data_IF_417181367418
#
_entry.id   IF_417181367418
#
_cell.length_a   1.000
_cell.length_b   1.000
_cell.length_c   1.000
_cell.angle_alpha   90.00
_cell.angle_beta   90.00
_cell.angle_gamma   90.00
#
_symmetry.space_group_name_H-M   'P 1'
#
loop_
_entity.id
_entity.type
_entity.pdbx_description
1 polymer ?
#
# COMPACT_ATOMS: atom_id res chain seq x y z
N UNK A 1 20.69 20.03 -12.61
CA UNK A 1 21.73 18.34 -12.30
C UNK A 1 21.21 17.16 -12.83
N UNK A 2 20.21 17.22 -13.41
CA UNK A 2 19.65 15.83 -13.77
C UNK A 2 19.94 14.72 -14.47
N UNK A 3 21.05 15.01 -15.62
CA UNK A 3 21.90 14.18 -16.39
C UNK A 3 22.27 12.89 -15.78
N UNK A 4 23.50 13.15 -14.48
CA UNK A 4 24.30 12.52 -13.87
C UNK A 4 23.04 11.10 -12.87
N UNK A 5 22.19 11.86 -12.62
CA UNK A 5 20.73 11.15 -11.84
C UNK A 5 19.72 10.37 -13.08
N UNK A 6 20.07 10.36 -14.18
CA UNK A 6 19.09 9.84 -15.35
C UNK A 6 20.05 8.77 -15.88
N UNK A 7 21.48 9.05 -15.62
CA UNK A 7 22.39 7.79 -16.39
C UNK A 7 22.91 6.95 -15.42
N UNK A 8 22.23 7.30 -13.95
CA UNK A 8 22.79 6.15 -12.82
C UNK A 8 21.49 5.37 -13.08
N UNK A 9 20.18 6.05 -12.81
CA UNK A 9 18.81 5.34 -12.85
C UNK A 9 18.75 4.40 -14.51
N UNK A 10 19.18 4.80 -15.53
CA UNK A 10 19.26 4.26 -16.68
C UNK A 10 19.79 2.50 -16.55
N UNK A 11 21.28 2.64 -15.72
CA UNK A 11 22.05 1.49 -15.49
C UNK A 11 21.50 0.71 -14.54
N UNK A 12 20.79 0.88 -13.87
CA UNK A 12 20.58 0.17 -12.17
C UNK A 12 19.35 0.05 -11.75
N UNK A 13 18.35 0.61 -12.48
CA UNK A 13 16.62 0.47 -12.70
C UNK A 13 16.22 -0.26 -13.97
N UNK A 14 15.66 -1.69 -13.08
CA UNK A 14 14.95 -2.70 -14.02
C UNK A 14 13.47 -1.84 -13.48
N UNK A 15 13.01 -1.54 -15.19
CA UNK A 15 11.50 -1.23 -15.03
C UNK A 15 10.85 -2.21 -15.22
N UNK A 16 11.03 -3.62 -14.98
CA UNK A 16 10.01 -4.66 -14.73
C UNK A 16 9.41 -4.22 -13.09
N UNK A 17 10.33 -3.81 -12.53
CA UNK A 17 9.78 -3.83 -11.07
C UNK A 17 8.44 -2.88 -11.15
N UNK A 18 8.07 -2.12 -11.92
CA UNK A 18 6.90 -1.01 -11.83
C UNK A 18 5.71 -2.21 -12.27
N UNK A 19 5.91 -2.99 -13.10
CA UNK A 19 4.67 -4.36 -13.76
C UNK A 19 4.30 -5.37 -12.50
N UNK A 20 5.51 -5.46 -11.67
CA UNK A 20 5.66 -6.17 -10.57
C UNK A 20 5.10 -5.61 -9.02
N UNK A 21 4.79 -4.28 -9.25
CA UNK A 21 4.47 -3.20 -8.07
C UNK A 21 2.84 -3.31 -8.41
N UNK A 22 2.64 -3.31 -10.03
CA UNK A 22 1.51 -3.44 -10.40
C UNK A 22 0.65 -4.77 -9.84
N UNK A 23 1.39 -5.85 -10.19
CA UNK A 23 0.67 -7.26 -9.80
C UNK A 23 0.30 -7.17 -8.48
N UNK A 24 1.21 -6.61 -7.28
CA UNK A 24 1.08 -6.47 -6.06
C UNK A 24 0.04 -5.88 -5.66
N UNK A 25 -0.16 -4.53 -6.41
CA UNK A 25 -1.27 -3.90 -6.46
C UNK A 25 -2.74 -4.30 -6.48
N UNK A 26 -2.60 -5.19 -7.32
CA UNK A 26 -4.05 -5.88 -7.26
C UNK A 26 -4.24 -7.58 -6.65
N UNK A 27 -2.86 -8.02 -6.28
CA UNK A 27 -3.44 -9.51 -5.27
C UNK A 27 -3.58 -8.44 -3.99
N UNK A 28 -3.34 -7.07 -3.00
CA UNK A 28 -3.73 -6.40 -2.30
C UNK A 28 -5.30 -6.05 -2.52
N UNK A 29 -5.16 -5.44 -3.78
CA UNK A 29 -7.26 -5.04 -4.17
C UNK A 29 -8.32 -6.15 -3.94
N UNK A 30 -7.75 -7.10 -4.51
CA UNK A 30 -8.37 -8.85 -4.61
C UNK A 30 -8.43 -9.16 -3.07
N UNK A 31 -7.69 -9.20 -2.12
CA UNK A 31 -7.88 -9.67 -0.44
C UNK A 31 -8.45 -8.31 -0.12
N UNK A 32 -8.39 -7.65 -0.06
CA UNK A 32 -9.26 -6.74 0.35
C UNK A 32 -10.96 -6.38 -0.07
N UNK A 33 -10.99 -6.88 -1.30
CA UNK A 33 -12.25 -6.76 -2.12
C UNK A 33 -12.77 -8.48 -2.10
N UNK A 34 -12.56 -8.87 -1.54
CA UNK A 34 -12.79 -10.32 -1.73
C UNK A 34 -14.23 -10.33 -0.86
N UNK A 35 -15.48 -11.46 -1.00
CA UNK A 35 -16.49 -11.68 -0.55
C UNK A 35 -16.53 -11.50 1.15
N UNK A 36 -15.36 -12.38 0.70
CA UNK A 36 -14.95 -13.04 2.40
C UNK A 36 -13.63 -12.54 2.76
N UNK A 37 -13.10 -11.14 2.65
CA UNK A 37 -11.93 -10.37 2.57
C UNK A 37 -11.73 -9.76 3.95
N UNK A 38 -10.61 -8.94 3.78
CA UNK A 38 -10.47 -8.24 5.15
C UNK A 38 -11.31 -7.11 5.51
N UNK A 39 -12.05 -6.78 4.30
CA UNK A 39 -13.15 -5.62 4.78
C UNK A 39 -14.09 -6.57 5.77
N UNK A 40 -14.70 -7.81 5.35
CA UNK A 40 -15.28 -8.32 6.19
C UNK A 40 -14.89 -8.76 7.34
N UNK A 41 -13.36 -9.34 7.35
CA UNK A 41 -13.08 -9.79 8.51
C UNK A 41 -13.06 -8.60 10.05
N UNK A 42 -12.87 -7.47 9.39
CA UNK A 42 -12.69 -6.28 10.25
C UNK A 42 -13.92 -5.92 10.82
N UNK A 43 -15.42 -6.25 10.04
CA UNK A 43 -16.56 -5.63 10.60
C UNK A 43 -16.68 -6.32 11.47
N UNK A 44 -16.50 -8.03 11.75
CA UNK A 44 -16.71 -9.36 12.25
C UNK A 44 -15.93 -8.85 13.39
N UNK A 45 -14.43 -8.61 13.44
CA UNK A 45 -13.77 -7.94 14.33
C UNK A 45 -14.66 -6.63 15.10
N UNK A 46 -15.36 -5.51 14.49
CA UNK A 46 -15.54 -4.89 15.38
C UNK A 46 -17.13 -5.33 15.62
N UNK A 47 -17.91 -6.23 15.55
CA UNK A 47 -18.85 -6.51 15.80
C UNK A 47 -18.56 -7.06 16.93
N UNK A 48 -17.71 -8.26 17.16
CA UNK A 48 -16.99 -8.61 18.37
C UNK A 48 -16.31 -7.59 19.62
N UNK A 49 -15.82 -6.82 19.21
CA UNK A 49 -15.40 -5.91 20.12
C UNK A 49 -16.38 -4.65 20.65
N UNK A 50 -17.45 -4.01 20.04
CA UNK A 50 -18.55 -3.75 20.03
C UNK A 50 -19.58 -4.71 21.02
N UNK A 51 -19.98 -5.78 20.81
CA UNK A 51 -20.35 -6.72 22.38
C UNK A 51 -19.69 -7.03 23.75
N UNK A 52 -18.40 -7.06 23.46
CA UNK A 52 -17.80 -7.39 24.46
C UNK A 52 -17.38 -6.05 25.55
N UNK A 53 -16.77 -5.01 24.45
CA UNK A 53 -16.30 -3.29 24.82
C UNK A 53 -18.20 -2.43 25.23
N UNK A 54 -18.95 -2.73 24.57
CA UNK A 54 -20.04 -1.34 24.79
C UNK A 54 -21.17 -2.56 25.83
N UNK A 55 -21.06 -3.63 25.36
CA UNK A 55 -21.88 -4.09 26.54
C UNK A 55 -23.49 -4.37 25.23
N UNK A 56 -22.89 -3.79 24.30
CA UNK A 56 -24.36 -4.42 23.23
C UNK A 56 -24.30 -6.46 22.89
N UNK A 57 -25.38 -6.98 23.53
CA UNK A 57 -25.56 -8.31 23.28
C UNK A 57 -26.89 -8.30 21.97
N UNK A 58 -26.99 -7.14 21.22
CA UNK A 58 -27.69 -7.25 20.06
C UNK A 58 -27.13 -7.85 18.86
N UNK A 59 -25.75 -7.79 18.74
CA UNK A 59 -25.07 -8.16 17.56
C UNK A 59 -25.18 -9.64 17.73
N UNK A 60 -25.04 -10.46 16.93
CA UNK A 60 -25.06 -11.74 16.77
C UNK A 60 -23.13 -11.76 16.41
N UNK A 61 -22.18 -11.82 17.47
CA UNK A 61 -20.93 -11.92 17.14
C UNK A 61 -20.77 -13.57 16.77
N UNK A 62 -20.00 -13.93 15.87
CA UNK A 62 -19.82 -15.13 15.24
C UNK A 62 -19.30 -15.86 16.69
N UNK A 63 -19.80 -17.18 16.94
CA UNK A 63 -19.98 -18.00 17.62
C UNK A 63 -18.79 -19.26 17.21
N UNK A 64 -17.42 -18.68 18.23
CA UNK A 64 -16.38 -19.90 17.91
C UNK A 64 -15.17 -19.33 17.55
N UNK A 65 -14.96 -17.77 17.11
CA UNK A 65 -13.79 -17.32 17.01
C UNK A 65 -13.65 -16.45 18.46
N UNK A 66 -12.21 -16.72 18.32
CA UNK A 66 -11.70 -15.41 19.62
C UNK A 66 -11.17 -14.20 19.28
N UNK A 67 -12.02 -12.81 19.86
CA UNK A 67 -11.59 -11.52 19.34
C UNK A 67 -9.80 -11.65 19.28
N UNK A 68 -9.20 -11.85 19.91
CA UNK A 68 -7.47 -11.74 19.75
C UNK A 68 -7.49 -12.14 19.09
N UNK A 69 -7.25 -14.14 18.33
CA UNK A 69 -7.44 -14.31 16.88
C UNK A 69 -7.53 -13.74 15.45
N UNK A 70 -8.72 -12.95 15.91
CA UNK A 70 -8.84 -12.32 14.37
C UNK A 70 -8.65 -11.40 14.40
N UNK A 71 -8.10 -10.98 15.59
CA UNK A 71 -7.28 -8.90 15.50
C UNK A 71 -5.97 -9.56 15.52
N UNK A 72 -4.57 -9.99 15.58
CA UNK A 72 -3.80 -10.88 15.64
C UNK A 72 -4.04 -11.16 13.79
N UNK A 73 -4.96 -11.75 13.64
CA UNK A 73 -4.58 -12.28 11.91
C UNK A 73 -4.73 -11.42 11.27
N UNK A 74 -5.68 -10.46 11.06
CA UNK A 74 -5.59 -8.85 10.57
C UNK A 74 -4.43 -8.33 10.83
N UNK A 75 -4.21 -8.08 12.26
CA UNK A 75 -3.00 -6.95 11.87
C UNK A 75 -1.44 -7.88 11.17
N UNK A 76 -1.29 -8.81 11.07
CA UNK A 76 -0.20 -9.71 10.10
C UNK A 76 -0.43 -9.35 8.34
N UNK A 77 -1.93 -9.53 8.63
CA UNK A 77 -2.36 -9.30 7.25
C UNK A 77 -1.78 -7.82 6.46
N UNK A 78 -2.77 -6.58 7.53
CA UNK A 78 -2.41 -5.60 6.87
C UNK A 78 -0.86 -5.00 7.50
N UNK A 79 -0.18 -5.68 7.79
CA UNK A 79 1.16 -4.93 8.09
C UNK A 79 2.10 -5.76 6.80
N UNK A 80 1.55 -7.13 6.20
CA UNK A 80 2.62 -7.35 5.33
C UNK A 80 1.90 -6.37 3.66
N UNK A 81 0.78 -5.98 3.93
CA UNK A 81 0.36 -4.96 2.91
C UNK A 81 0.91 -3.65 3.03
N UNK A 82 1.41 -2.77 4.32
CA UNK A 82 1.49 -2.00 4.37
C UNK A 82 3.34 -1.98 3.97
N UNK A 83 4.25 -3.31 4.47
CA UNK A 83 5.06 -3.58 3.95
C UNK A 83 5.14 -3.71 2.41
N UNK A 84 4.54 -4.36 1.91
CA UNK A 84 4.25 -4.55 0.47
C UNK A 84 4.47 -3.14 -0.51
N UNK A 85 3.36 -2.07 0.10
CA UNK A 85 3.01 -0.92 -0.52
C UNK A 85 4.42 0.31 0.02
N UNK A 86 4.75 -0.12 1.27
CA UNK A 86 6.02 0.74 1.44
C UNK A 86 7.03 0.54 0.59
N UNK A 87 7.15 -0.84 0.28
CA UNK A 87 8.39 -1.44 -0.87
C UNK A 87 8.13 -0.46 -2.19
N UNK A 88 6.84 -0.68 -2.93
CA UNK A 88 6.41 0.29 -3.84
C UNK A 88 6.85 1.98 -4.07
N UNK A 89 6.44 2.74 -2.83
CA UNK A 89 6.75 3.83 -2.36
C UNK A 89 8.29 4.15 -2.42
N UNK A 90 9.09 3.46 -1.91
CA UNK A 90 10.56 3.84 -1.66
C UNK A 90 10.96 3.18 -3.30
N UNK A 91 10.17 2.33 -3.85
CA UNK A 91 11.29 2.07 -5.42
C UNK A 91 10.50 3.37 -6.27
N UNK A 92 9.19 3.92 -6.23
CA UNK A 92 8.81 5.23 -6.74
C UNK A 92 9.57 6.52 -5.97
N UNK A 93 10.15 6.34 -5.32
CA UNK A 93 10.78 7.28 -4.75
C UNK A 93 11.85 7.69 -5.50
N UNK A 94 13.08 6.57 -5.90
CA UNK A 94 13.93 6.88 -6.87
C UNK A 94 13.73 7.17 -8.26
N UNK A 95 12.51 6.67 -9.16
CA UNK A 95 12.33 7.57 -10.04
C UNK A 95 11.88 9.27 -9.75
N UNK A 96 11.24 9.63 -8.51
CA UNK A 96 10.67 11.16 -8.46
C UNK A 96 12.51 11.90 -8.23
N UNK A 97 13.82 11.31 -7.97
CA UNK A 97 14.49 11.61 -8.02
C UNK A 97 15.27 12.54 -9.55
N UNK A 98 14.05 12.16 -10.48
CA UNK A 98 14.92 12.35 -11.82
C UNK A 98 13.76 14.22 -11.99
N UNK A 99 13.36 14.54 -10.88
CA UNK A 99 13.00 15.66 -10.80
C UNK A 99 13.80 16.76 -11.52
N UNK A 100 13.51 17.64 -12.58
CA UNK A 100 15.14 18.83 -12.80
C UNK A 100 14.64 19.67 -11.74
N UNK A 101 16.20 20.52 -11.68
CA UNK A 101 15.97 21.32 -10.46
C UNK A 101 15.33 22.66 -11.56
N UNK A 102 15.35 23.44 -10.50
CA UNK A 102 13.95 24.55 -10.65
C UNK A 102 15.34 25.81 -11.88
N UNK A 103 16.36 25.54 -11.52
CA UNK A 103 17.00 26.67 -12.56
C UNK A 103 17.19 25.80 -14.07
N UNK A 104 16.29 25.10 -14.27
CA UNK A 104 16.13 24.45 -15.81
C UNK A 104 14.97 24.98 -16.72
N UNK A 105 14.40 25.66 -15.86
CA UNK A 105 12.81 26.00 -16.03
C UNK A 105 12.91 27.09 -17.20
N UNK A 106 13.75 28.26 -17.19
CA UNK A 106 14.63 29.47 -17.53
C UNK A 106 15.08 29.60 -19.00
N UNK A 107 15.74 28.33 -19.62
CA UNK A 107 16.67 28.67 -20.97
C UNK A 107 15.59 27.68 -22.22
N UNK A 108 14.16 28.29 -22.09
CA UNK A 108 13.50 28.14 -23.27
C UNK A 108 13.45 30.23 -23.92
N UNK A 109 14.49 30.48 -23.99
CA UNK A 109 14.74 32.04 -25.08
C UNK A 109 14.53 31.42 -26.12
N UNK A 110 13.37 31.53 -26.87
CA UNK A 110 13.09 31.18 -28.47
C UNK A 110 13.97 32.43 -28.82
N UNK A 111 15.18 32.29 -28.75
CA UNK A 111 15.96 32.79 -30.30
C UNK A 111 15.28 33.24 -31.44
N UNK A 112 14.50 34.64 -32.12
CA UNK A 112 13.78 34.47 -33.08
C UNK A 112 14.72 35.48 -34.45
#
# INVERSE_FOLDING_TARGET
MSSKKLDELQQNFDTTKILAAVDTIDEICSSICDLDGIRLELLNLHSMAHTIINGDSTINAPTGTCIWEVAQDLELQIDDFATKLNGIATMLGRLGELVPDEEDEENFDFDE
#
